data_IF_384515870647
#
_entry.id   IF_384515870647
#
_cell.length_a   1.000
_cell.length_b   1.000
_cell.length_c   1.000
_cell.angle_alpha   90.00
_cell.angle_beta   90.00
_cell.angle_gamma   90.00
#
_symmetry.space_group_name_H-M   'P 1'
#
loop_
_entity.id
_entity.type
_entity.pdbx_description
1 polymer ?
#
# COMPACT_ATOMS: atom_id res chain seq x y z
N UNK A 1 5.44 5.35 -17.10
CA UNK A 1 5.47 4.13 -17.03
C UNK A 1 5.03 4.46 -14.96
N UNK A 2 6.41 4.65 -14.62
CA UNK A 2 6.34 5.48 -13.00
C UNK A 2 5.81 6.56 -12.58
N UNK A 3 5.83 7.69 -13.52
CA UNK A 3 5.13 8.84 -13.70
C UNK A 3 3.82 8.91 -13.79
N UNK A 4 3.37 8.23 -14.39
CA UNK A 4 1.67 7.79 -14.85
C UNK A 4 0.87 7.39 -13.01
N UNK A 5 1.80 6.70 -12.39
CA UNK A 5 1.60 5.52 -11.28
C UNK A 5 1.57 6.62 -10.17
N UNK A 6 2.51 7.47 -10.21
CA UNK A 6 2.77 8.54 -9.53
C UNK A 6 1.67 9.59 -9.80
N UNK A 7 1.20 10.07 -10.52
CA UNK A 7 0.61 11.10 -10.71
C UNK A 7 -0.61 10.65 -10.76
N UNK A 8 -1.30 9.12 -10.62
CA UNK A 8 -2.40 8.54 -10.15
C UNK A 8 -2.67 8.38 -8.55
N UNK A 9 -1.64 8.15 -8.11
CA UNK A 9 -1.18 8.33 -6.57
C UNK A 9 -1.80 9.66 -6.17
N UNK A 10 -0.96 10.67 -6.29
CA UNK A 10 -1.35 11.69 -6.11
C UNK A 10 -2.53 12.24 -6.26
N UNK A 11 -3.42 12.20 -7.34
CA UNK A 11 -4.76 12.45 -7.72
C UNK A 11 -5.63 11.78 -6.52
N UNK A 12 -5.41 10.90 -6.00
CA UNK A 12 -6.25 9.94 -5.80
C UNK A 12 -6.56 9.18 -4.12
N UNK A 13 -4.86 10.20 -3.68
CA UNK A 13 -4.54 9.76 -2.28
C UNK A 13 -5.21 10.69 -1.11
N UNK A 14 -6.36 10.34 -0.77
CA UNK A 14 -7.10 11.00 0.59
C UNK A 14 -6.98 11.16 1.93
N UNK A 15 -5.44 10.72 1.98
CA UNK A 15 -5.03 11.26 3.45
C UNK A 15 -4.05 12.00 3.26
N UNK A 16 -4.86 13.38 3.95
CA UNK A 16 -3.49 14.49 4.43
C UNK A 16 -2.68 13.68 5.60
N UNK A 17 -1.44 14.75 5.06
CA UNK A 17 -0.40 13.94 5.66
C UNK A 17 0.64 12.49 5.39
N UNK A 18 -0.22 11.89 4.47
CA UNK A 18 0.48 10.85 3.97
C UNK A 18 1.06 11.48 1.92
N UNK A 19 2.49 11.26 2.09
CA UNK A 19 2.92 12.01 0.73
C UNK A 19 2.23 11.02 -0.36
N UNK A 20 2.36 11.15 -1.66
CA UNK A 20 2.22 10.18 -2.65
C UNK A 20 3.43 9.39 -2.95
N UNK A 21 4.20 9.82 -2.53
CA UNK A 21 5.52 8.85 -2.64
C UNK A 21 5.60 8.12 -1.27
N UNK A 22 4.72 7.78 -0.18
CA UNK A 22 5.02 6.71 0.43
C UNK A 22 3.47 5.98 0.11
N UNK A 23 2.75 6.39 -0.37
CA UNK A 23 1.82 5.48 -1.25
C UNK A 23 2.05 4.74 -2.20
N UNK A 24 3.04 5.67 -3.40
CA UNK A 24 3.65 4.41 -4.13
C UNK A 24 4.59 3.44 -4.13
N UNK A 25 5.24 4.17 -2.38
CA UNK A 25 6.49 2.27 -2.51
C UNK A 25 5.52 1.60 -1.56
N UNK A 26 4.62 1.73 -1.11
CA UNK A 26 3.40 1.10 -0.55
C UNK A 26 2.71 -0.15 -1.69
N UNK A 27 2.27 0.71 -2.97
CA UNK A 27 2.03 0.02 -3.94
C UNK A 27 2.34 -0.93 -4.81
N UNK A 28 3.88 -0.54 -5.03
CA UNK A 28 5.00 -1.37 -5.04
C UNK A 28 5.47 -2.33 -4.75
N UNK A 29 5.38 -2.36 -3.29
CA UNK A 29 5.67 -3.13 -2.70
C UNK A 29 4.36 -4.55 -2.60
N UNK A 30 3.21 -3.90 -2.30
CA UNK A 30 1.85 -4.73 -2.81
C UNK A 30 1.79 -5.21 -3.87
N UNK A 31 2.17 -5.00 -4.80
CA UNK A 31 1.69 -5.67 -6.15
C UNK A 31 2.61 -5.86 -7.19
N UNK A 32 3.40 -4.94 -6.83
CA UNK A 32 4.62 -4.59 -8.00
C UNK A 32 4.86 -3.35 -8.77
N UNK A 33 2.96 -2.60 -8.33
CA UNK A 33 2.51 -1.81 -9.58
C UNK A 33 1.49 -2.24 -10.09
N UNK A 34 1.01 -3.22 -10.13
CA UNK A 34 0.13 -3.77 -10.90
C UNK A 34 -1.07 -3.78 -10.62
N UNK A 35 -2.06 -3.37 -11.56
CA UNK A 35 -3.60 -3.02 -10.90
C UNK A 35 -4.51 -4.01 -10.84
N UNK A 36 -3.86 -5.21 -11.81
CA UNK A 36 -4.71 -6.77 -11.63
C UNK A 36 -4.17 -7.67 -10.95
N UNK A 37 -2.95 -7.13 -9.67
CA UNK A 37 -2.87 -8.72 -8.89
C UNK A 37 -3.76 -9.12 -7.71
N UNK A 38 -3.56 -10.11 -7.52
CA UNK A 38 -4.79 -11.15 -7.03
C UNK A 38 -3.84 -11.94 -5.95
N UNK A 39 -4.04 -11.98 -4.99
CA UNK A 39 -3.63 -13.07 -3.79
C UNK A 39 -4.35 -14.39 -4.36
N UNK A 40 -3.34 -15.61 -4.72
CA UNK A 40 -4.13 -17.09 -4.73
C UNK A 40 -4.62 -17.49 -3.19
N UNK A 41 -3.52 -17.14 -1.86
CA UNK A 41 -4.26 -17.24 -0.73
C UNK A 41 -5.01 -16.63 0.03
N UNK A 42 -5.63 -14.90 0.11
CA UNK A 42 -6.22 -14.21 0.29
C UNK A 42 -7.08 -13.68 0.00
N UNK A 43 -8.16 -12.96 0.00
CA UNK A 43 -8.96 -11.91 -0.51
C UNK A 43 -8.25 -10.27 -1.04
N UNK A 44 -7.00 -10.74 -0.85
CA UNK A 44 -6.49 -9.10 -1.25
C UNK A 44 -6.47 -8.96 -2.62
N UNK A 45 -6.88 -7.64 -3.27
CA UNK A 45 -6.78 -7.65 -4.72
C UNK A 45 -6.25 -6.40 -4.95
N UNK A 46 -6.19 -6.36 -5.96
CA UNK A 46 -5.49 -4.76 -7.40
C UNK A 46 -4.36 -3.91 -6.98
N UNK A 47 -3.76 -3.17 -7.13
CA UNK A 47 -2.99 -2.23 -6.70
C UNK A 47 -2.44 -2.01 -5.84
N UNK A 48 -3.29 -2.19 -4.71
CA UNK A 48 -2.74 -1.44 -3.22
C UNK A 48 -3.24 -3.05 -2.41
N UNK A 49 -3.74 -4.46 -3.37
CA UNK A 49 -3.68 -5.27 -1.96
C UNK A 49 -5.07 -5.20 -1.14
N UNK A 50 -6.06 -4.89 -1.22
CA UNK A 50 -6.96 -4.66 -0.40
C UNK A 50 -8.03 -5.56 -0.11
N UNK A 51 -8.00 -6.41 1.17
CA UNK A 51 -8.57 -7.36 1.27
C UNK A 51 -10.49 -6.67 1.46
N UNK A 52 -10.68 -8.36 1.57
CA UNK A 52 -12.53 -7.23 1.93
C UNK A 52 -12.88 -6.64 3.52
N UNK A 53 -11.94 -7.31 4.13
CA UNK A 53 -11.93 -6.78 5.55
C UNK A 53 -11.40 -5.17 5.88
N UNK A 54 -10.49 -4.84 5.13
CA UNK A 54 -10.07 -3.72 5.24
C UNK A 54 -10.85 -2.57 4.14
N UNK A 55 -11.58 -3.38 2.98
CA UNK A 55 -12.60 -2.51 2.18
C UNK A 55 -13.92 -2.35 3.24
N UNK A 56 -14.71 -3.40 3.89
CA UNK A 56 -15.28 -2.90 5.20
C UNK A 56 -15.10 -2.08 6.20
N UNK A 57 -13.74 -1.59 6.29
CA UNK A 57 -13.29 -1.01 7.47
C UNK A 57 -13.55 0.67 6.86
N UNK A 58 -12.57 0.77 5.62
CA UNK A 58 -12.39 1.98 5.02
C UNK A 58 -13.71 2.40 3.94
N UNK A 59 -14.77 1.35 4.21
CA UNK A 59 -15.92 1.93 3.75
C UNK A 59 -16.10 2.31 2.38
N UNK A 60 -15.49 0.74 1.53
CA UNK A 60 -15.32 1.00 0.03
C UNK A 60 -16.74 -0.09 -0.70
N UNK A 61 -16.98 0.13 -1.69
CA UNK A 61 -17.20 -1.18 -2.52
C UNK A 61 -15.43 -2.12 -2.73
N UNK A 62 -15.56 -3.51 -2.46
CA UNK A 62 -14.53 -4.73 -2.77
C UNK A 62 -14.66 -4.19 -4.11
N UNK A 63 -15.88 -4.76 -5.05
CA UNK A 63 -16.02 -4.97 -6.52
C UNK A 63 -15.19 -4.20 -7.11
N UNK A 64 -15.31 -2.79 -6.76
CA UNK A 64 -14.30 -1.83 -7.46
C UNK A 64 -12.71 -1.68 -7.56
N UNK A 65 -12.41 -2.32 -6.49
CA UNK A 65 -11.09 -2.26 -6.29
C UNK A 65 -10.04 -2.81 -7.46
N UNK A 66 -10.41 -3.45 -8.48
CA UNK A 66 -9.91 -3.83 -9.62
C UNK A 66 -9.08 -2.60 -10.35
N UNK A 67 -9.92 -1.45 -10.17
CA UNK A 67 -9.54 -0.26 -10.54
C UNK A 67 -8.79 0.80 -9.61
N UNK A 68 -7.81 1.04 -10.47
CA UNK A 68 -6.79 1.52 -9.24
C UNK A 68 -6.75 2.77 -8.40
N UNK A 69 -7.72 3.43 -9.15
CA UNK A 69 -8.13 4.86 -8.46
C UNK A 69 -9.09 4.45 -7.00
N UNK A 70 -9.54 3.59 -7.63
CA UNK A 70 -10.57 3.34 -6.05
C UNK A 70 -10.12 2.30 -5.33
N UNK A 71 -8.63 1.66 -5.80
CA UNK A 71 -7.93 1.25 -5.13
C UNK A 71 -6.83 1.98 -4.24
N UNK A 72 -6.61 2.93 -4.57
CA UNK A 72 -5.75 3.96 -3.75
C UNK A 72 -6.11 4.62 -2.86
N UNK A 73 -7.73 5.33 -3.31
CA UNK A 73 -8.34 5.92 -2.61
C UNK A 73 -8.93 4.86 -0.78
N UNK A 74 -9.39 3.65 -1.44
CA UNK A 74 -9.70 2.85 -0.11
C UNK A 74 -8.28 2.15 0.85
N UNK A 75 -7.25 2.49 0.51
CA UNK A 75 -6.10 1.96 0.97
C UNK A 75 -5.87 3.15 1.70
N UNK A 76 -5.93 4.23 1.34
CA UNK A 76 -5.70 5.76 1.96
C UNK A 76 -6.75 6.24 3.29
N UNK A 77 -8.28 5.65 2.82
CA UNK A 77 -9.35 5.91 3.89
C UNK A 77 -8.85 4.49 4.94
N UNK A 78 -8.54 3.58 4.35
CA UNK A 78 -8.14 2.67 5.44
C UNK A 78 -6.78 3.07 6.43
N UNK A 79 -6.09 3.50 6.27
CA UNK A 79 -4.76 3.62 6.92
C UNK A 79 -5.31 5.40 7.75
N UNK A 80 -6.41 6.04 7.35
CA UNK A 80 -6.93 7.16 8.03
C UNK A 80 -7.54 6.21 9.30
N UNK A 81 -8.38 5.22 8.83
CA UNK A 81 -9.57 4.49 9.70
C UNK A 81 -8.25 4.05 10.93
N UNK A 82 -7.16 2.85 10.48
CA UNK A 82 -6.04 2.41 11.39
C UNK A 82 -5.93 3.91 12.13
N UNK A 83 -5.02 5.25 11.60
CA UNK A 83 -4.63 5.86 12.79
C UNK A 83 -5.73 6.58 13.25
N UNK A 84 -7.09 6.73 13.25
CA UNK A 84 -8.22 7.32 14.10
C UNK A 84 -8.21 6.19 15.07
N UNK A 85 -8.09 4.81 15.02
CA UNK A 85 -8.97 4.01 16.02
C UNK A 85 -7.93 3.26 16.90
N UNK A 86 -6.19 2.90 16.27
CA UNK A 86 -5.22 2.44 16.79
C UNK A 86 -4.39 3.33 17.24
N UNK A 87 -3.69 4.63 16.11
CA UNK A 87 -2.59 4.89 16.56
C UNK A 87 -2.41 6.04 15.59
N UNK A 88 -2.04 7.46 15.93
CA UNK A 88 -1.69 8.81 15.42
C UNK A 88 -0.28 8.39 14.16
N UNK A 89 0.63 7.68 14.95
CA UNK A 89 1.51 7.52 14.48
C UNK A 89 2.00 6.42 13.12
N UNK A 90 2.55 7.05 12.02
CA UNK A 90 2.65 6.35 10.49
C UNK A 90 3.07 5.71 10.41
N UNK A 91 4.10 5.37 10.89
CA UNK A 91 5.34 4.05 11.65
C UNK A 91 4.13 2.89 11.78
N UNK A 92 3.65 3.09 13.26
CA UNK A 92 2.34 1.86 13.04
C UNK A 92 1.24 1.90 12.29
N UNK A 93 0.89 2.37 12.00
CA UNK A 93 0.26 2.51 10.47
C UNK A 93 0.27 1.84 9.27
N UNK A 94 1.92 1.76 8.72
CA UNK A 94 2.14 1.27 7.42
C UNK A 94 2.48 0.00 8.23
N UNK A 95 2.44 -0.56 9.72
CA UNK A 95 2.82 -1.97 9.79
C UNK A 95 1.72 -2.45 10.17
N UNK A 96 0.44 -1.55 10.92
CA UNK A 96 -0.74 -2.64 10.62
C UNK A 96 -1.57 -2.72 9.27
N UNK A 97 -1.11 -2.13 8.13
CA UNK A 97 -1.44 -1.52 6.89
C UNK A 97 -1.30 -3.42 6.37
N UNK A 98 -0.37 -3.62 6.63
CA UNK A 98 0.57 -5.09 6.28
C UNK A 98 -0.01 -6.62 7.39
N UNK A 99 -0.17 -5.98 8.54
CA UNK A 99 -0.58 -7.17 9.66
C UNK A 99 -1.53 -7.22 9.71
N UNK A 100 -2.32 -6.36 9.77
CA UNK A 100 -3.77 -5.70 10.38
C UNK A 100 -3.52 -5.08 11.80
N UNK A 101 -4.74 -4.55 12.00
CA UNK A 101 -4.74 -3.91 13.85
C UNK A 101 -4.19 -4.27 14.93
N UNK A 102 -4.79 -5.70 14.97
CA UNK A 102 -3.88 -6.46 16.24
C UNK A 102 -2.76 -6.37 16.35
N UNK A 103 -2.07 -6.43 15.61
CA UNK A 103 -0.30 -6.31 15.59
C UNK A 103 0.02 -5.09 16.45
N UNK A 104 -0.88 -3.78 16.55
CA UNK A 104 -0.34 -2.77 16.84
C UNK A 104 0.91 -2.08 15.83
N UNK A 105 0.93 -2.98 14.73
CA UNK A 105 2.22 -2.15 13.90
C UNK A 105 2.98 -2.43 14.21
N UNK A 106 3.59 -3.39 15.08
CA UNK A 106 4.92 -4.14 15.39
C UNK A 106 5.25 -5.31 15.45
N UNK A 107 6.42 -5.51 15.49
CA UNK A 107 6.96 -7.25 15.32
C UNK A 107 7.97 -7.37 13.89
N UNK A 108 8.56 -8.31 14.27
CA UNK A 108 9.27 -8.59 13.01
C UNK A 108 9.00 -8.20 11.45
N UNK A 109 7.96 -8.86 11.45
CA UNK A 109 7.02 -9.00 10.04
C UNK A 109 6.49 -7.57 9.88
N UNK A 110 5.88 -6.71 10.68
CA UNK A 110 5.85 -5.37 10.37
C UNK A 110 7.23 -4.57 9.83
N UNK A 111 8.20 -5.13 10.50
CA UNK A 111 9.74 -4.33 10.33
C UNK A 111 10.19 -4.55 8.97
N UNK A 112 10.09 -5.86 8.92
CA UNK A 112 10.48 -6.61 6.86
C UNK A 112 9.91 -5.69 5.95
N UNK A 113 8.53 -5.09 6.78
CA UNK A 113 7.19 -4.81 5.83
C UNK A 113 8.02 -3.14 5.13
N UNK A 114 7.93 -2.52 6.47
CA UNK A 114 8.51 -1.21 6.19
C UNK A 114 10.17 -0.98 5.61
N UNK A 115 10.84 -2.20 6.12
CA UNK A 115 12.22 -2.40 5.33
C UNK A 115 12.22 -2.14 3.83
N UNK A 116 11.49 -2.90 3.08
CA UNK A 116 10.75 -3.29 1.87
C UNK A 116 10.32 -1.91 1.26
N UNK A 117 9.50 -1.54 1.89
CA UNK A 117 9.35 0.34 1.48
C UNK A 117 10.27 1.27 1.56
N UNK A 118 11.29 1.00 2.39
CA UNK A 118 12.15 1.81 2.58
C UNK A 118 13.68 1.82 1.39
N UNK A 119 13.17 0.22 1.16
CA UNK A 119 14.40 -0.09 0.05
C UNK A 119 14.08 -0.16 -1.47
N UNK A 120 12.41 0.25 -1.38
CA UNK A 120 12.02 0.61 -2.79
C UNK A 120 12.55 1.99 -2.99
N UNK A 121 12.34 2.31 -1.80
CA UNK A 121 12.33 4.14 -1.86
C UNK A 121 14.07 4.44 -2.29
N UNK A 122 14.84 3.40 -1.69
CA UNK A 122 16.61 3.89 -1.82
C UNK A 122 16.51 3.26 -3.34
N UNK A 123 15.97 2.04 -3.92
CA UNK A 123 16.16 1.74 -5.37
C UNK A 123 15.76 2.90 -6.28
N UNK A 124 14.77 3.56 -6.06
CA UNK A 124 14.03 4.54 -6.81
C UNK A 124 15.32 5.91 -6.83
N UNK A 125 15.69 6.30 -5.94
CA UNK A 125 16.22 7.44 -5.01
C UNK A 125 17.85 6.83 -6.22
N UNK A 126 18.18 5.85 -6.70
CA UNK A 126 19.52 5.67 -6.92
C UNK A 126 19.17 5.11 -8.54
N UNK A 127 18.32 6.03 -9.32
CA UNK A 127 17.46 5.79 -10.60
C UNK A 127 17.73 4.73 -11.07
N UNK A 128 17.09 3.52 -10.10
CA UNK A 128 17.22 2.42 -10.52
C UNK A 128 15.97 2.30 -11.57
N UNK A 129 15.39 1.08 -12.40
CA UNK A 129 14.25 0.81 -13.71
C UNK A 129 13.43 0.47 -13.25
N UNK A 130 11.91 0.60 -12.96
CA UNK A 130 10.71 0.08 -12.29
C UNK A 130 11.12 -0.60 -11.86
N UNK A 131 11.25 -1.85 -13.24
CA UNK A 131 11.50 -3.39 -12.71
C UNK A 131 12.63 -3.92 -11.96
N UNK A 132 13.49 -3.07 -11.75
CA UNK A 132 14.40 -3.93 -10.60
C UNK A 132 14.15 -2.86 -9.28
N UNK A 133 13.15 -2.19 -8.88
CA UNK A 133 12.27 -1.75 -7.73
C UNK A 133 11.42 -2.69 -7.25
N UNK A 134 10.94 -3.44 -7.74
CA UNK A 134 9.74 -4.30 -7.46
C UNK A 134 10.54 -5.64 -6.42
N UNK A 135 10.50 -5.23 -4.93
CA UNK A 135 10.80 -5.88 -4.36
C UNK A 135 9.98 -7.57 -4.00
N UNK A 136 9.43 -7.92 -5.73
CA UNK A 136 8.56 -9.60 -5.14
C UNK A 136 8.96 -9.89 -6.80
N UNK A 137 10.00 -9.29 -7.45
CA UNK A 137 10.64 -9.18 -8.77
C UNK A 137 11.15 -11.12 -8.63
N UNK A 138 10.60 -11.99 -9.35
CA UNK A 138 11.44 -13.31 -8.90
C UNK A 138 12.62 -13.25 -10.10
N UNK A 139 13.94 -13.53 -9.53
CA UNK A 139 15.11 -13.89 -10.27
C UNK A 139 14.96 -15.21 -11.71
#
# INVERSE_FOLDING_TARGET
>A
MLDDLEKLINDNNQRPGLSGTTVLYIALTESGGDPNANASSSSAIGLMQITKVMAKQAKCSYSALADPAEAIQCATKYMCWLSKNFSPNMFSVIGMYNQGPGSGGMGSAADKYKKKIDDCSLCIMKSGCCDDCNPNKKK
#
